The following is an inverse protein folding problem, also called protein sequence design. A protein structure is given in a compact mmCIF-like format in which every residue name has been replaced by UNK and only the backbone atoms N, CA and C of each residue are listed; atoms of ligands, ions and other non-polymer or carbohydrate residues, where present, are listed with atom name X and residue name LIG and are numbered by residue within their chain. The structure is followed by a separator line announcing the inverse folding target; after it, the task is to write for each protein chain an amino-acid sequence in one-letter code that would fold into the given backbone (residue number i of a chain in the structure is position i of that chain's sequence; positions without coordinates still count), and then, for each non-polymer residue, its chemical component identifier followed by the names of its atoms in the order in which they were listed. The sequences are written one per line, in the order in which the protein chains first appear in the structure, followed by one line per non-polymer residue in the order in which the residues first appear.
data_IF_269529913237
#
_entry.id   IF_269529913237
#
_cell.length_a   1.000
_cell.length_b   1.000
_cell.length_c   1.000
_cell.angle_alpha   90.00
_cell.angle_beta   90.00
_cell.angle_gamma   90.00
#
_symmetry.space_group_name_H-M   'P 1'
#
loop_
_entity.id
_entity.type
_entity.pdbx_description
1 polymer ?
#
# COMPACT_ATOMS: atom_id res chain seq x y z
N UNK A 1 -8.66 -59.42 -25.93
CA UNK A 1 -7.96 -59.56 -25.12
C UNK A 1 -7.33 -58.27 -24.72
N UNK A 2 -7.69 -57.07 -24.51
CA UNK A 2 -7.73 -55.41 -24.16
C UNK A 2 -7.95 -55.03 -22.59
N UNK A 3 -7.71 -55.24 -21.03
CA UNK A 3 -8.21 -54.84 -20.30
C UNK A 3 -7.99 -53.30 -20.25
N UNK A 4 -9.10 -52.60 -19.92
CA UNK A 4 -9.32 -51.58 -19.64
C UNK A 4 -9.33 -51.59 -18.23
N UNK A 5 -8.05 -51.13 -17.43
CA UNK A 5 -7.83 -50.61 -16.17
C UNK A 5 -8.75 -49.40 -15.94
N UNK A 6 -9.80 -49.53 -14.78
CA UNK A 6 -10.37 -48.25 -14.66
C UNK A 6 -9.64 -48.11 -13.02
N UNK A 7 -8.65 -47.29 -12.99
CA UNK A 7 -7.97 -46.34 -11.71
C UNK A 7 -9.30 -46.15 -11.08
N UNK A 8 -9.73 -46.73 -10.31
CA UNK A 8 -11.19 -46.11 -9.30
C UNK A 8 -9.89 -45.48 -8.41
N UNK A 9 -9.11 -44.68 -8.44
CA UNK A 9 -8.88 -43.73 -7.65
C UNK A 9 -9.88 -43.02 -6.44
N UNK A 10 -10.47 -43.51 -5.12
CA UNK A 10 -11.05 -42.85 -4.09
C UNK A 10 -9.97 -42.03 -3.44
N UNK A 11 -9.76 -40.97 -3.97
CA UNK A 11 -9.14 -39.75 -3.13
C UNK A 11 -9.90 -39.80 -2.16
N UNK A 12 -9.56 -40.50 -0.80
CA UNK A 12 -9.66 -39.91 0.52
C UNK A 12 -9.39 -38.67 1.06
N UNK A 13 -10.02 -37.72 1.21
CA UNK A 13 -9.94 -36.50 1.74
C UNK A 13 -9.31 -36.52 3.33
N UNK A 14 -8.37 -36.56 3.37
CA UNK A 14 -7.55 -36.39 4.95
C UNK A 14 -8.17 -35.31 5.93
N UNK A 15 -8.89 -34.93 6.39
CA UNK A 15 -10.07 -33.98 7.07
C UNK A 15 -9.26 -33.40 8.50
N UNK A 16 -8.07 -33.64 8.66
CA UNK A 16 -7.07 -33.78 9.73
C UNK A 16 -6.35 -32.11 9.42
N UNK A 17 -7.13 -31.00 9.37
CA UNK A 17 -6.79 -30.17 8.93
C UNK A 17 -6.88 -29.09 11.16
N UNK A 18 -5.72 -29.38 11.53
CA UNK A 18 -5.82 -28.77 12.85
C UNK A 18 -6.20 -27.10 12.80
N UNK A 19 -6.93 -26.66 13.27
CA UNK A 19 -7.10 -25.36 13.10
C UNK A 19 -6.43 -24.17 14.00
N UNK A 20 -5.38 -23.53 12.82
CA UNK A 20 -4.21 -22.19 13.86
C UNK A 20 -5.12 -21.86 14.78
N UNK A 21 -4.24 -21.16 15.27
CA UNK A 21 -4.45 -19.99 16.72
C UNK A 21 -5.57 -19.04 15.85
N UNK A 22 -6.09 -18.51 17.31
CA UNK A 22 -7.07 -17.33 16.57
C UNK A 22 -6.48 -16.46 15.99
N UNK A 23 -6.81 -15.75 14.34
CA UNK A 23 -6.75 -14.47 13.98
C UNK A 23 -6.19 -13.32 15.45
N UNK A 24 -4.80 -13.03 15.08
CA UNK A 24 -4.84 -11.78 16.41
C UNK A 24 -6.12 -10.74 15.64
N UNK A 25 -6.95 -10.05 16.27
CA UNK A 25 -8.24 -9.24 16.57
C UNK A 25 -7.99 -7.50 16.10
N UNK A 26 -6.87 -7.46 16.45
CA UNK A 26 -5.92 -6.30 15.85
C UNK A 26 -5.04 -6.60 14.36
N UNK A 27 -4.85 -5.15 14.30
CA UNK A 27 -3.65 -5.10 13.19
C UNK A 27 -2.61 -5.01 13.70
N UNK A 28 -1.20 -5.36 12.90
CA UNK A 28 -0.37 -5.08 13.81
C UNK A 28 -0.15 -3.71 13.85
N UNK A 29 0.72 -3.34 14.88
CA UNK A 29 1.57 -1.78 14.61
C UNK A 29 2.01 -1.80 13.61
N UNK A 30 1.42 -0.30 12.38
CA UNK A 30 2.04 -0.33 11.16
C UNK A 30 2.87 1.14 11.38
N UNK A 31 4.11 1.59 10.75
CA UNK A 31 4.73 2.63 10.75
C UNK A 31 4.56 3.48 9.04
N UNK A 32 4.34 4.76 9.16
CA UNK A 32 4.25 5.29 7.82
C UNK A 32 5.75 5.59 7.76
N UNK A 33 5.98 4.93 6.20
CA UNK A 33 7.35 6.20 5.25
C UNK A 33 7.25 7.26 5.19
N UNK A 34 8.02 8.40 5.85
CA UNK A 34 8.02 9.64 5.73
C UNK A 34 8.37 10.09 3.95
N UNK A 35 8.88 9.36 3.20
CA UNK A 35 9.05 9.32 2.07
C UNK A 35 7.91 9.45 1.17
N UNK A 36 7.24 8.45 0.98
CA UNK A 36 6.32 8.15 0.31
C UNK A 36 4.58 7.75 0.72
N UNK A 37 4.40 8.12 2.19
CA UNK A 37 3.41 8.24 2.83
C UNK A 37 2.93 6.57 2.87
N UNK A 38 3.26 5.36 2.43
CA UNK A 38 2.80 4.26 2.78
C UNK A 38 3.44 3.06 4.15
N UNK A 39 2.24 3.02 4.61
CA UNK A 39 1.94 1.74 5.85
C UNK A 39 3.18 0.81 5.24
N UNK A 40 3.69 0.53 6.52
CA UNK A 40 5.16 -0.92 6.46
C UNK A 40 4.68 -1.08 8.08
N UNK A 41 5.19 -2.38 8.14
CA UNK A 41 5.33 -3.10 9.64
C UNK A 41 6.89 -2.30 9.90
N UNK A 42 6.48 -2.29 11.67
CA UNK A 42 7.51 -1.69 12.69
C UNK A 42 8.89 -2.24 12.24
N UNK A 43 9.50 -3.95 11.68
CA UNK A 43 10.79 -4.42 10.97
C UNK A 43 10.72 -3.81 9.31
N UNK A 44 10.03 -3.99 8.78
CA UNK A 44 9.62 -3.83 7.53
C UNK A 44 9.98 -2.25 6.86
N UNK A 45 9.90 -1.50 7.89
CA UNK A 45 10.35 0.03 7.37
C UNK A 45 11.68 0.28 7.74
N UNK A 46 12.70 -0.56 8.49
CA UNK A 46 14.22 -0.44 8.30
C UNK A 46 14.76 -0.19 7.09
N UNK A 47 14.55 -1.27 6.65
CA UNK A 47 14.47 -2.08 5.23
C UNK A 47 14.44 -1.14 4.32
N UNK A 48 12.87 -0.71 4.00
CA UNK A 48 11.99 -0.08 3.38
C UNK A 48 12.10 1.35 2.67
N UNK A 49 12.66 2.12 4.01
CA UNK A 49 13.35 3.55 4.30
C UNK A 49 14.45 3.61 3.15
N UNK A 50 16.09 3.20 3.19
CA UNK A 50 16.95 3.29 2.41
C UNK A 50 16.14 2.78 0.56
N UNK A 51 15.82 2.08 0.39
CA UNK A 51 15.15 1.93 -1.02
C UNK A 51 14.10 2.66 -1.33
N UNK A 52 13.39 3.37 -0.44
CA UNK A 52 12.52 4.19 -1.14
C UNK A 52 13.42 5.68 -1.34
N UNK A 53 14.56 6.07 -0.04
CA UNK A 53 15.12 7.38 -0.14
C UNK A 53 15.91 7.33 -1.70
N UNK A 54 16.48 5.63 -1.99
CA UNK A 54 17.00 5.90 -3.32
C UNK A 54 16.13 5.68 -4.28
N UNK A 55 14.84 5.18 -4.61
CA UNK A 55 14.01 5.58 -5.32
C UNK A 55 13.45 7.14 -5.63
N UNK A 56 13.21 7.87 -4.86
CA UNK A 56 13.49 9.37 -4.60
C UNK A 56 14.43 10.29 -5.29
N UNK A 57 14.99 10.33 -4.86
CA UNK A 57 16.55 10.94 -5.35
C UNK A 57 16.51 10.08 -7.44
N UNK A 58 16.30 9.36 -7.72
CA UNK A 58 16.65 8.93 -8.96
C UNK A 58 15.46 9.43 -9.69
N UNK A 59 14.06 9.94 -9.25
CA UNK A 59 13.09 10.42 -9.59
C UNK A 59 13.05 11.79 -9.70
N UNK A 60 13.70 12.53 -8.15
CA UNK A 60 14.10 13.98 -8.37
C UNK A 60 15.56 14.18 -9.56
N UNK A 61 16.48 13.22 -9.82
CA UNK A 61 17.26 13.30 -10.16
C UNK A 61 17.07 13.99 -11.94
N UNK A 62 15.79 12.91 -12.10
CA UNK A 62 15.13 12.55 -13.76
C UNK A 62 14.16 14.59 -13.77
N UNK A 63 14.29 15.48 -12.41
CA UNK A 63 13.67 17.16 -12.82
C UNK A 63 14.72 17.80 -13.50
N UNK A 64 14.24 18.40 -14.06
CA UNK A 64 14.85 19.60 -14.42
C UNK A 64 15.39 20.36 -13.25
N UNK A 65 16.95 20.76 -12.99
CA UNK A 65 17.21 21.58 -12.50
C UNK A 65 16.77 22.56 -11.11
N UNK A 66 15.78 23.05 -11.61
CA UNK A 66 14.84 24.45 -11.27
C UNK A 66 13.81 23.78 -10.95
N UNK A 67 13.66 22.34 -10.73
CA UNK A 67 12.63 21.72 -10.19
C UNK A 67 12.90 20.81 -9.36
N UNK A 68 14.31 20.15 -9.05
CA UNK A 68 14.53 19.39 -8.19
C UNK A 68 14.59 20.17 -6.84
N UNK A 69 13.89 19.05 -5.72
CA UNK A 69 13.25 18.99 -4.06
C UNK A 69 14.58 19.04 -3.68
N UNK A 70 15.21 19.60 -2.23
CA UNK A 70 15.90 18.67 -1.25
C UNK A 70 15.41 17.69 -1.13
N UNK A 71 16.48 17.00 -0.27
CA UNK A 71 16.00 15.54 0.22
C UNK A 71 14.84 15.40 1.65
N UNK A 72 14.07 14.62 1.38
CA UNK A 72 13.30 14.76 2.80
C UNK A 72 14.16 14.71 4.04
N UNK A 73 14.14 15.66 4.71
CA UNK A 73 14.50 15.75 5.90
C UNK A 73 14.26 14.08 7.11
N UNK A 74 15.44 13.60 7.31
CA UNK A 74 15.26 12.32 8.15
C UNK A 74 14.21 12.66 9.28
N UNK A 75 13.10 12.46 10.01
CA UNK A 75 12.41 12.67 11.42
C UNK A 75 13.64 12.04 12.19
N UNK A 76 14.16 13.32 12.71
CA UNK A 76 14.62 12.47 14.17
C UNK A 76 14.12 11.63 14.72
N UNK A 77 14.63 10.11 14.85
CA UNK A 77 14.43 8.96 15.59
C UNK A 77 14.86 8.67 16.60
N UNK A 78 15.59 9.90 16.61
CA UNK A 78 16.19 9.89 17.86
C UNK A 78 16.07 10.63 19.51
N UNK A 79 14.87 11.30 19.19
CA UNK A 79 14.24 12.17 20.22
C UNK A 79 13.21 11.85 20.74
N UNK A 80 14.15 10.95 21.77
CA UNK A 80 13.97 10.96 22.97
C UNK A 80 12.52 10.07 23.63
N UNK A 81 12.73 8.69 23.12
CA UNK A 81 11.93 7.80 23.83
C UNK A 81 10.31 7.57 23.76
N UNK A 82 9.69 8.87 23.26
CA UNK A 82 8.36 8.85 23.53
C UNK A 82 7.71 9.84 22.69
N UNK A 83 8.45 9.82 21.59
CA UNK A 83 7.39 9.98 20.40
C UNK A 83 6.39 9.22 19.77
N UNK A 84 4.94 10.08 20.63
CA UNK A 84 3.94 9.35 20.59
C UNK A 84 3.69 8.62 18.93
N UNK A 85 3.80 7.16 18.76
CA UNK A 85 3.65 6.98 17.54
C UNK A 85 2.59 7.11 16.96
N UNK A 86 1.91 6.73 17.42
CA UNK A 86 0.49 7.15 17.09
C UNK A 86 0.14 8.64 16.13
N UNK A 87 0.72 9.68 17.28
CA UNK A 87 0.75 11.54 16.41
C UNK A 87 1.15 11.27 15.66
N UNK A 88 2.49 10.57 15.01
CA UNK A 88 3.59 10.61 13.79
C UNK A 88 2.20 10.15 12.35
N UNK A 89 1.96 8.94 12.97
CA UNK A 89 1.34 8.16 12.34
C UNK A 89 -0.09 8.85 12.18
N UNK A 90 -0.72 9.60 12.52
CA UNK A 90 -1.72 10.44 12.21
C UNK A 90 -1.18 11.49 11.32
N UNK A 91 -0.42 11.83 11.65
CA UNK A 91 0.13 13.05 11.14
C UNK A 91 0.90 12.97 9.44
N UNK A 92 1.43 11.81 9.17
CA UNK A 92 1.53 10.88 8.39
C UNK A 92 0.47 10.68 7.37
N UNK A 93 -0.33 9.86 7.95
CA UNK A 93 -1.54 9.92 7.48
C UNK A 93 -2.23 10.61 6.70
N UNK A 94 -2.79 11.89 7.31
CA UNK A 94 -3.30 12.95 7.39
C UNK A 94 -2.68 13.72 6.03
N UNK A 95 -0.92 13.83 6.10
CA UNK A 95 -0.65 14.34 5.13
C UNK A 95 -0.55 13.54 3.50
N UNK A 96 -0.57 12.14 3.71
CA UNK A 96 -0.45 11.13 2.79
C UNK A 96 -2.06 11.38 1.76
N UNK A 97 -3.44 11.56 2.68
CA UNK A 97 -4.52 11.70 1.76
C UNK A 97 -5.08 13.35 1.64
N UNK A 98 -4.03 14.41 2.21
CA UNK A 98 -3.70 15.57 1.38
C UNK A 98 -3.28 15.65 -0.14
N UNK A 99 -2.02 14.69 -0.09
CA UNK A 99 -1.51 14.16 -1.24
C UNK A 99 -2.19 13.73 -2.39
N UNK A 100 -3.44 13.03 -2.45
CA UNK A 100 -4.17 12.72 -3.56
C UNK A 100 -4.78 13.35 -4.32
N UNK A 101 -4.80 13.44 -5.44
CA UNK A 101 -4.97 13.99 -6.53
C UNK A 101 -6.42 13.04 -7.21
N UNK A 102 -7.73 14.44 -7.59
CA UNK A 102 -8.61 13.25 -8.61
C UNK A 102 -8.48 13.23 -9.24
N UNK A 103 -8.83 12.29 -10.93
CA UNK A 103 -8.94 12.26 -12.28
C UNK A 103 -10.29 13.11 -12.62
N UNK A 104 -9.78 13.49 -13.47
CA UNK A 104 -10.30 14.74 -14.22
C UNK A 104 -12.04 14.15 -14.82
N UNK A 105 -12.08 13.15 -15.06
CA UNK A 105 -12.92 12.11 -15.95
C UNK A 105 -13.78 11.17 -14.82
N UNK A 106 -13.19 10.91 -13.69
CA UNK A 106 -14.08 9.85 -12.94
C UNK A 106 -14.61 10.00 -11.58
N UNK A 107 -13.36 11.12 -11.15
CA UNK A 107 -13.01 11.85 -9.98
C UNK A 107 -12.41 11.10 -8.71
N UNK A 108 -12.34 9.62 -9.27
CA UNK A 108 -11.52 8.79 -8.44
C UNK A 108 -9.66 9.02 -7.74
N UNK A 109 -9.76 9.57 -6.25
CA UNK A 109 -8.47 9.68 -5.95
C UNK A 109 -7.33 9.04 -6.10
N UNK A 110 -6.18 9.43 -6.52
CA UNK A 110 -5.21 8.48 -6.60
C UNK A 110 -3.82 9.44 -5.86
N UNK A 111 -2.52 8.34 -5.69
CA UNK A 111 -1.59 9.05 -5.82
C UNK A 111 -0.88 9.24 -7.16
N UNK A 112 -0.25 10.84 -7.14
CA UNK A 112 0.14 11.23 -8.68
C UNK A 112 0.60 10.21 -9.88
N UNK A 113 1.67 9.54 -8.77
CA UNK A 113 2.31 8.31 -9.74
C UNK A 113 1.43 6.90 -10.36
N UNK A 114 -0.01 6.62 -9.92
CA UNK A 114 -1.06 6.02 -10.22
C UNK A 114 -1.96 6.29 -11.05
N UNK A 115 -2.12 7.81 -10.56
CA UNK A 115 -2.89 8.42 -11.59
C UNK A 115 -2.46 8.27 -13.04
N UNK A 116 -1.48 8.70 -13.02
CA UNK A 116 -0.82 8.95 -14.47
C UNK A 116 -1.05 7.18 -15.17
N UNK A 117 -1.10 5.95 -14.55
CA UNK A 117 -1.34 4.85 -15.06
C UNK A 117 -3.25 4.92 -15.47
N UNK A 118 -3.70 5.42 -14.37
CA UNK A 118 -4.97 4.93 -14.56
C UNK A 118 -5.77 5.96 -15.97
N UNK A 119 -5.21 7.04 -15.82
CA UNK A 119 -5.51 8.20 -16.99
C UNK A 119 -4.75 7.41 -18.44
N UNK A 120 -4.43 6.56 -18.40
CA UNK A 120 -4.26 5.42 -19.65
C UNK A 120 -5.63 4.68 -20.05
N UNK A 121 -6.27 4.48 -19.12
CA UNK A 121 -7.58 3.89 -19.46
C UNK A 121 -8.65 4.92 -19.32
N UNK A 122 -8.62 5.51 -18.18
CA UNK A 122 -9.82 6.33 -17.75
C UNK A 122 -9.98 7.64 -18.37
N UNK A 123 -10.60 8.15 -19.91
CA UNK A 123 -11.04 8.96 -20.30
C UNK A 123 -12.07 9.48 -20.49
N UNK A 124 -12.74 10.76 -20.92
CA UNK A 124 -13.35 11.64 -21.08
C UNK A 124 -14.71 10.45 -21.64
N UNK A 125 -14.50 9.86 -22.70
CA UNK A 125 -15.78 8.85 -23.43
C UNK A 125 -16.04 7.69 -22.46
N UNK A 126 -14.65 7.63 -21.73
CA UNK A 126 -14.74 6.06 -21.09
C UNK A 126 -14.40 6.30 -19.76
N UNK A 127 -14.67 7.24 -18.75
CA UNK A 127 -14.64 6.88 -17.53
C UNK A 127 -15.23 6.14 -16.27
N UNK A 128 -14.15 6.04 -15.61
CA UNK A 128 -14.39 4.25 -14.92
C UNK A 128 -15.35 4.71 -14.08
N UNK A 129 -15.83 3.14 -13.59
CA UNK A 129 -17.48 4.27 -12.69
C UNK A 129 -17.29 3.74 -11.47
N UNK A 130 -17.76 4.91 -10.39
CA UNK A 130 -17.21 5.04 -9.34
C UNK A 130 -17.97 3.81 -8.36
N UNK A 131 -16.70 2.88 -7.57
CA UNK A 131 -17.54 2.33 -6.67
C UNK A 131 -18.18 3.23 -5.49
N UNK A 132 -19.42 2.51 -6.08
CA UNK A 132 -20.69 3.09 -4.17
C UNK A 132 -20.50 1.90 -3.30
N UNK A 133 -19.40 2.28 -2.47
CA UNK A 133 -19.68 2.06 -1.23
C UNK A 133 -20.85 1.75 0.18
N UNK A 134 -21.71 1.13 -0.42
CA UNK A 134 -23.38 0.91 0.64
C UNK A 134 -22.31 -0.40 0.84
N UNK A 135 -22.31 0.00 2.40
CA UNK A 135 -21.83 -1.01 3.43
C UNK A 135 -20.28 -1.10 3.64
N UNK A 136 -19.28 0.27 4.05
CA UNK A 136 -18.74 -0.49 4.74
C UNK A 136 -18.99 0.43 6.39
N UNK A 137 -19.23 -0.46 7.67
CA UNK A 137 -19.28 -0.90 8.80
C UNK A 137 -18.05 -0.80 9.02
N UNK A 138 -17.92 0.90 9.49
CA UNK A 138 -16.66 1.07 10.42
C UNK A 138 -16.36 0.98 11.63
N UNK A 139 -15.60 -0.19 11.80
CA UNK A 139 -15.02 -0.62 13.32
C UNK A 139 -15.07 0.69 14.70
#
# INVERSE_FOLDING_TARGET
MRAFHLFSGYFTRNDNLVRGPARATKAPPTVICYVCGRQFGSRSIEIHIPQCLKKWELENERLPKSKRRPPPPRPDCTILGTVDKYAVNEAAWTASQAALVACEHCERTFNPDRLQIHQRSCTKEKPAKRVTTTNIKKP
#
